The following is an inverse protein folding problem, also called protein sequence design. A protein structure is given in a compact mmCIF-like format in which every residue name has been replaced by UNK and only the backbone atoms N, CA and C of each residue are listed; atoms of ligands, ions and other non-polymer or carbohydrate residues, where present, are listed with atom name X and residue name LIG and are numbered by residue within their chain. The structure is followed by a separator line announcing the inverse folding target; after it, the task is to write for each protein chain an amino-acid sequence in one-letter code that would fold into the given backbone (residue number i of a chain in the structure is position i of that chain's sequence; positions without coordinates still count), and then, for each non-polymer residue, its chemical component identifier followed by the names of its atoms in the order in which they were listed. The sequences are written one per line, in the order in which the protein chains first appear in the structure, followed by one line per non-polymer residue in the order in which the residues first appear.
data_IF_670339457612
#
_entry.id   IF_670339457612
#
_cell.length_a   1.000
_cell.length_b   1.000
_cell.length_c   1.000
_cell.angle_alpha   90.00
_cell.angle_beta   90.00
_cell.angle_gamma   90.00
#
_symmetry.space_group_name_H-M   'P 1'
#
loop_
_entity.id
_entity.type
_entity.pdbx_description
1 polymer ?
#
# COMPACT_ATOMS: atom_id res chain seq x y z
N UNK A 1 17.71 -12.85 -28.02
CA UNK A 1 17.09 -13.85 -26.68
C UNK A 1 15.06 -13.16 -27.10
N UNK A 2 14.45 -14.17 -27.14
CA UNK A 2 12.77 -13.61 -26.96
C UNK A 2 12.66 -13.65 -25.80
N UNK A 3 12.22 -12.64 -25.35
CA UNK A 3 10.89 -12.49 -23.83
C UNK A 3 9.85 -12.02 -24.67
N UNK A 4 9.02 -13.03 -24.03
CA UNK A 4 7.83 -12.86 -23.87
C UNK A 4 7.15 -12.02 -22.57
N UNK A 5 6.50 -11.20 -22.72
CA UNK A 5 5.81 -10.07 -22.06
C UNK A 5 4.31 -10.14 -21.76
N UNK A 6 3.87 -10.98 -20.57
CA UNK A 6 2.45 -11.32 -20.10
C UNK A 6 1.80 -10.88 -19.39
N UNK A 7 0.83 -10.05 -19.23
CA UNK A 7 -0.10 -9.75 -18.11
C UNK A 7 -0.89 -10.81 -17.13
N UNK A 8 -0.71 -10.52 -16.54
CA UNK A 8 -1.35 -11.77 -14.99
C UNK A 8 -3.14 -11.19 -15.65
N UNK A 9 -3.45 -12.73 -15.57
CA UNK A 9 -4.98 -12.97 -15.46
C UNK A 9 -5.62 -13.54 -14.26
N UNK A 10 -6.43 -12.61 -13.66
CA UNK A 10 -6.75 -13.09 -11.91
C UNK A 10 -7.85 -14.06 -12.05
N UNK A 11 -9.03 -14.31 -13.58
CA UNK A 11 -9.74 -15.70 -13.45
C UNK A 11 -8.78 -16.60 -13.62
N UNK A 12 -7.18 -16.86 -14.52
CA UNK A 12 -6.83 -18.28 -14.86
C UNK A 12 -5.60 -18.74 -13.28
N UNK A 13 -5.74 -18.84 -12.01
CA UNK A 13 -5.29 -18.45 -11.00
C UNK A 13 -4.83 -20.49 -10.65
N UNK A 14 -4.27 -20.78 -10.14
CA UNK A 14 -4.18 -21.83 -9.63
C UNK A 14 -3.98 -21.93 -7.93
N UNK A 15 -4.93 -22.76 -7.12
CA UNK A 15 -4.78 -22.58 -5.50
C UNK A 15 -3.60 -23.16 -5.26
N UNK A 16 -2.88 -22.71 -4.43
CA UNK A 16 -1.89 -23.87 -3.66
C UNK A 16 -2.00 -23.71 -2.32
N UNK A 17 -3.27 -23.40 -1.98
CA UNK A 17 -3.51 -23.46 -0.15
C UNK A 17 -4.22 -21.73 0.43
N UNK A 18 -3.54 -21.53 1.41
CA UNK A 18 -4.02 -20.67 2.02
C UNK A 18 -3.02 -20.58 3.35
N UNK A 19 -2.87 -19.26 3.31
CA UNK A 19 -2.12 -18.79 4.84
C UNK A 19 -2.84 -19.03 6.17
N UNK A 20 -1.75 -18.86 6.93
CA UNK A 20 -2.27 -19.06 8.60
C UNK A 20 -3.74 -17.93 8.79
N UNK A 21 -3.25 -16.78 8.33
CA UNK A 21 -4.98 -15.57 8.56
C UNK A 21 -5.82 -16.30 7.61
N UNK A 22 -5.79 -16.82 6.43
CA UNK A 22 -6.99 -16.83 5.89
C UNK A 22 -6.72 -16.78 4.27
N UNK A 23 -5.89 -15.81 4.45
CA UNK A 23 -5.70 -15.27 2.69
C UNK A 23 -5.28 -16.69 1.89
N UNK A 24 -6.56 -17.19 0.85
CA UNK A 24 -6.07 -18.14 -0.35
C UNK A 24 -4.66 -17.56 -1.09
N UNK A 25 -3.63 -18.67 -1.26
CA UNK A 25 -2.41 -18.76 -1.84
C UNK A 25 -3.02 -19.05 -3.52
N UNK A 26 -3.69 -18.14 -4.45
CA UNK A 26 -4.02 -17.72 -5.52
C UNK A 26 -2.61 -17.69 -6.55
N UNK A 27 -2.35 -18.07 -7.61
CA UNK A 27 -1.38 -17.56 -8.25
C UNK A 27 -1.12 -17.52 -9.68
N UNK A 28 -1.77 -17.11 -10.88
CA UNK A 28 -1.63 -16.73 -11.92
C UNK A 28 -0.60 -17.92 -13.02
N UNK A 29 -1.50 -18.89 -13.33
CA UNK A 29 -1.16 -20.35 -14.03
C UNK A 29 0.18 -20.42 -14.30
N UNK A 30 0.63 -19.13 -15.17
CA UNK A 30 2.19 -19.33 -15.91
C UNK A 30 3.20 -19.32 -14.93
N UNK A 31 2.82 -18.62 -13.87
CA UNK A 31 3.85 -18.18 -12.62
C UNK A 31 4.10 -19.68 -11.81
N UNK A 32 3.08 -20.20 -11.35
CA UNK A 32 3.04 -21.05 -10.61
C UNK A 32 3.00 -22.40 -11.14
N UNK A 33 3.47 -22.39 -12.27
CA UNK A 33 3.87 -23.91 -13.35
C UNK A 33 5.34 -23.39 -13.89
N UNK A 34 6.05 -22.36 -13.68
CA UNK A 34 7.30 -22.10 -14.01
C UNK A 34 8.57 -22.86 -13.20
N UNK A 35 9.36 -23.28 -13.79
CA UNK A 35 10.48 -24.24 -12.81
C UNK A 35 11.51 -23.02 -12.10
N UNK A 36 11.39 -21.73 -12.68
CA UNK A 36 11.93 -21.08 -11.76
C UNK A 36 11.22 -19.56 -11.42
N UNK A 37 11.27 -18.93 -10.21
CA UNK A 37 10.57 -17.63 -10.04
C UNK A 37 11.45 -16.72 -9.67
N UNK A 38 11.49 -15.32 -10.19
CA UNK A 38 12.49 -14.64 -9.95
C UNK A 38 11.26 -13.03 -9.52
N UNK A 39 11.84 -12.57 -8.39
CA UNK A 39 10.64 -11.75 -8.18
C UNK A 39 12.01 -10.29 -8.02
N UNK A 40 11.03 -9.32 -9.58
CA UNK A 40 11.70 -7.87 -9.28
C UNK A 40 11.02 -6.93 -8.79
N UNK A 41 11.38 -5.57 -8.51
CA UNK A 41 10.53 -4.76 -7.92
C UNK A 41 11.35 -3.43 -7.18
N UNK A 42 10.58 -2.08 -6.70
CA UNK A 42 11.39 -1.47 -5.61
C UNK A 42 10.97 -1.45 -4.23
N UNK A 43 11.87 -1.29 -3.42
CA UNK A 43 11.32 -1.50 -1.84
C UNK A 43 11.09 0.31 -1.42
N UNK A 44 10.11 0.67 -1.34
CA UNK A 44 9.38 1.89 -0.53
C UNK A 44 8.30 1.42 0.86
N UNK A 45 8.14 2.32 1.62
CA UNK A 45 7.00 2.34 2.44
C UNK A 45 5.81 1.94 1.98
N UNK A 46 5.11 0.93 1.98
CA UNK A 46 3.91 0.88 1.81
C UNK A 46 2.92 1.04 3.16
N UNK A 47 1.74 2.10 3.11
CA UNK A 47 0.89 2.66 3.90
C UNK A 47 0.60 1.49 4.61
N UNK A 48 0.09 0.03 4.68
CA UNK A 48 -0.59 -0.42 5.37
C UNK A 48 0.16 -2.14 5.50
N UNK A 49 1.28 -2.41 4.68
CA UNK A 49 1.60 -3.89 4.04
C UNK A 49 3.32 -3.58 4.90
N UNK A 50 3.78 -2.19 5.68
CA UNK A 50 5.17 -2.05 5.89
C UNK A 50 5.79 -1.23 5.09
N UNK A 51 6.11 -2.47 3.72
CA UNK A 51 7.08 -1.61 2.70
C UNK A 51 5.96 -2.75 1.17
N UNK A 52 6.89 -2.46 0.32
CA UNK A 52 6.88 -2.85 -1.13
C UNK A 52 7.79 -4.30 -0.96
N UNK A 53 8.04 -4.48 -2.06
CA UNK A 53 8.72 -5.25 -2.90
C UNK A 53 9.09 -6.74 -1.82
N UNK A 54 10.17 -7.74 -2.00
CA UNK A 54 9.75 -8.99 -1.94
C UNK A 54 8.85 -9.72 -2.51
N UNK A 55 8.08 -11.09 -1.97
CA UNK A 55 6.85 -11.65 -1.62
C UNK A 55 5.88 -10.94 -2.56
N UNK A 56 5.26 -9.48 -2.45
CA UNK A 56 4.61 -8.32 -3.14
C UNK A 56 4.51 -8.55 -4.58
N UNK A 57 5.48 -9.49 -5.40
CA UNK A 57 5.46 -9.94 -7.05
C UNK A 57 4.25 -11.02 -6.85
N UNK A 58 4.17 -12.02 -5.59
CA UNK A 58 3.11 -12.81 -6.18
C UNK A 58 2.07 -12.20 -5.71
N UNK A 59 2.29 -12.29 -3.86
CA UNK A 59 1.06 -11.49 -3.45
C UNK A 59 1.14 -9.94 -3.46
N UNK A 60 0.04 -9.15 -3.60
CA UNK A 60 -0.97 -9.31 -4.70
C UNK A 60 -0.79 -9.17 -6.29
N UNK A 61 1.08 -9.25 -6.55
CA UNK A 61 1.14 -8.91 -7.90
C UNK A 61 0.72 -9.92 -9.08
N UNK A 62 0.06 -11.12 -8.97
CA UNK A 62 -0.01 -11.69 -9.90
C UNK A 62 -1.15 -12.89 -8.96
N UNK A 63 -1.94 -12.43 -8.20
CA UNK A 63 -3.05 -13.22 -7.21
C UNK A 63 -4.33 -13.19 -7.91
N UNK A 64 -5.23 -13.88 -7.73
CA UNK A 64 -6.61 -13.74 -7.77
C UNK A 64 -7.26 -12.69 -7.08
N UNK A 65 -8.58 -11.78 -7.44
CA UNK A 65 -9.34 -10.80 -6.74
C UNK A 65 -9.36 -11.44 -5.09
N UNK A 66 -10.10 -12.76 -5.42
CA UNK A 66 -10.50 -12.68 -4.07
C UNK A 66 -9.21 -13.20 -2.97
N UNK A 67 -8.06 -13.82 -3.53
CA UNK A 67 -6.85 -13.55 -2.81
C UNK A 67 -6.38 -12.18 -2.29
N UNK A 68 -6.36 -10.99 -2.95
CA UNK A 68 -5.96 -9.75 -3.15
C UNK A 68 -7.13 -9.02 -2.09
N UNK A 69 -8.18 -9.59 -1.82
CA UNK A 69 -9.37 -9.08 -1.21
C UNK A 69 -9.49 -9.22 0.07
N UNK A 70 -9.05 -10.81 0.52
CA UNK A 70 -8.49 -11.41 1.79
C UNK A 70 -7.87 -10.61 2.14
N UNK A 71 -6.35 -10.56 1.87
CA UNK A 71 -5.28 -10.22 2.19
C UNK A 71 -5.57 -8.22 2.59
N UNK A 72 -6.28 -7.70 1.38
CA UNK A 72 -5.83 -6.30 1.61
C UNK A 72 -7.42 -6.48 2.87
N UNK A 73 -8.48 -6.79 2.92
CA UNK A 73 -9.39 -6.87 4.39
C UNK A 73 -8.86 -6.28 5.85
N UNK A 74 -7.47 -7.29 5.73
CA UNK A 74 -6.71 -7.14 7.38
C UNK A 74 -5.79 -5.49 6.88
N UNK A 75 -6.34 -4.85 6.30
CA UNK A 75 -5.32 -2.99 5.96
C UNK A 75 -6.41 -2.37 6.88
N UNK A 76 -7.09 -2.43 7.96
CA UNK A 76 -8.16 -2.22 8.87
C UNK A 76 -7.56 -2.40 10.51
N UNK A 77 -6.53 -2.93 10.58
CA UNK A 77 -5.99 -3.42 11.67
C UNK A 77 -4.81 -2.54 11.90
N UNK A 78 -4.79 -2.39 13.00
CA UNK A 78 -3.65 -1.21 13.45
C UNK A 78 -2.14 -2.00 13.45
N UNK A 79 -2.35 -2.81 13.45
CA UNK A 79 -0.73 -3.45 13.33
C UNK A 79 -0.13 -3.19 11.88
N UNK A 80 -1.37 -3.24 10.57
CA UNK A 80 -1.48 -3.07 9.38
C UNK A 80 -0.95 -1.38 8.93
N UNK A 81 0.58 -0.65 9.16
CA UNK A 81 0.71 0.40 8.96
C UNK A 81 2.08 0.55 8.24
N UNK A 82 2.66 1.58 7.82
CA UNK A 82 4.09 1.89 7.37
C UNK A 82 5.32 1.29 8.38
N UNK A 83 6.17 0.44 7.39
CA UNK A 83 7.45 0.08 8.49
C UNK A 83 6.98 -1.04 9.16
N UNK A 84 6.40 -1.49 9.49
CA UNK A 84 5.99 -2.71 10.31
C UNK A 84 5.83 -3.71 9.65
N UNK A 85 6.84 -5.34 10.47
CA UNK A 85 7.05 -6.35 9.06
C UNK A 85 6.27 -7.32 10.51
N UNK A 86 6.64 -6.86 11.41
CA UNK A 86 6.68 -8.23 12.76
C UNK A 86 5.51 -8.86 12.87
N UNK A 87 4.63 -7.67 13.52
CA UNK A 87 3.19 -7.60 13.80
C UNK A 87 1.93 -7.43 12.43
N UNK A 88 2.62 -7.32 11.48
CA UNK A 88 1.59 -6.22 10.34
C UNK A 88 1.15 -8.05 9.69
N UNK A 89 -0.33 -7.88 9.72
CA UNK A 89 -0.89 -9.50 9.47
C UNK A 89 -0.47 -9.33 7.50
N UNK A 90 -0.96 -8.51 6.91
CA UNK A 90 -1.03 -8.12 5.58
C UNK A 90 0.57 -8.26 5.26
N UNK A 91 1.72 -8.11 5.60
CA UNK A 91 2.72 -8.17 5.63
C UNK A 91 3.30 -10.31 5.90
N UNK A 92 2.93 -10.88 7.22
CA UNK A 92 2.57 -12.04 7.06
C UNK A 92 2.25 -13.14 6.15
N UNK A 93 0.75 -12.41 5.24
CA UNK A 93 0.07 -13.42 4.63
C UNK A 93 1.36 -13.19 2.94
N UNK A 94 1.72 -11.76 3.09
CA UNK A 94 2.38 -11.44 1.32
C UNK A 94 3.71 -12.73 1.34
N UNK A 95 4.35 -12.21 3.09
CA UNK A 95 5.65 -13.87 3.34
C UNK A 95 5.48 -15.06 3.23
N UNK A 96 4.18 -15.22 3.96
CA UNK A 96 4.13 -16.85 3.69
C UNK A 96 3.54 -17.52 2.13
N UNK A 97 3.49 -16.04 1.66
CA UNK A 97 3.26 -16.99 0.39
C UNK A 97 4.40 -17.61 -0.19
N UNK A 98 5.63 -16.97 -0.21
CA UNK A 98 6.63 -17.93 -0.50
C UNK A 98 6.62 -19.33 0.27
N UNK A 99 6.11 -19.92 1.26
CA UNK A 99 5.77 -21.01 1.92
C UNK A 99 5.06 -22.14 0.88
N UNK A 100 4.27 -21.95 0.46
CA UNK A 100 3.56 -21.96 -0.58
C UNK A 100 3.51 -22.56 -2.39
N UNK A 101 4.74 -21.43 -2.36
CA UNK A 101 5.62 -21.13 -4.00
C UNK A 101 6.88 -20.92 -3.70
N UNK A 102 7.58 -21.93 -4.34
CA UNK A 102 9.13 -21.69 -4.31
C UNK A 102 9.26 -20.10 -5.06
N UNK A 103 9.96 -18.90 -4.16
CA UNK A 103 10.76 -18.24 -4.71
C UNK A 103 11.92 -18.35 -4.50
N UNK A 104 12.86 -18.38 -5.90
CA UNK A 104 14.25 -19.12 -6.52
C UNK A 104 14.90 -17.68 -5.88
N UNK A 105 14.94 -16.64 -6.16
CA UNK A 105 15.12 -15.24 -6.27
C UNK A 105 14.53 -13.70 -6.10
N UNK A 106 14.87 -12.97 -5.14
CA UNK A 106 14.59 -12.02 -5.67
C UNK A 106 15.60 -10.96 -5.75
N UNK A 107 15.43 -9.69 -6.70
CA UNK A 107 16.04 -8.68 -7.59
C UNK A 107 15.89 -7.43 -7.00
N UNK A 108 15.43 -6.46 -5.88
CA UNK A 108 15.03 -5.53 -5.04
C UNK A 108 16.04 -4.33 -5.66
N UNK A 109 15.54 -3.03 -5.39
CA UNK A 109 15.85 -1.83 -5.26
C UNK A 109 15.66 -0.91 -4.87
N UNK A 110 15.80 -0.19 -4.18
CA UNK A 110 15.98 1.12 -3.61
C UNK A 110 16.21 2.25 -3.71
N UNK A 111 15.31 3.70 -4.41
CA UNK A 111 15.32 4.50 -5.05
C UNK A 111 15.41 5.84 -4.13
N UNK A 112 16.25 6.76 -4.78
CA UNK A 112 16.69 7.80 -4.09
C UNK A 112 14.71 8.61 -4.82
N UNK A 113 15.03 10.13 -4.03
CA UNK A 113 13.62 11.01 -4.70
C UNK A 113 13.91 11.32 -6.39
N UNK A 114 14.94 11.33 -7.05
CA UNK A 114 14.95 10.96 -8.26
C UNK A 114 14.93 10.06 -9.44
N UNK A 115 14.52 9.08 -8.28
CA UNK A 115 14.51 7.25 -9.26
C UNK A 115 15.42 6.70 -9.35
N UNK A 116 16.58 7.96 -8.77
CA UNK A 116 17.74 6.82 -9.15
C UNK A 116 18.15 5.83 -7.98
N UNK A 117 18.51 4.36 -8.57
CA UNK A 117 19.03 2.92 -7.46
C UNK A 117 20.16 3.95 -6.83
N UNK A 118 19.96 3.75 -5.46
CA UNK A 118 20.57 3.93 -4.74
C UNK A 118 21.19 2.62 -4.08
N UNK A 119 20.34 1.68 -3.84
CA UNK A 119 20.79 0.22 -3.14
C UNK A 119 20.35 -0.76 -3.99
N UNK A 120 20.95 -1.87 -4.16
CA UNK A 120 20.32 -3.16 -5.21
C UNK A 120 20.42 -4.22 -3.95
N UNK A 121 19.63 -4.79 -3.27
CA UNK A 121 19.23 -6.27 -2.80
C UNK A 121 18.84 -7.56 -3.55
N UNK A 122 19.46 -8.77 -3.29
CA UNK A 122 19.25 -9.34 -4.01
C UNK A 122 19.50 -11.31 -3.28
N UNK A 123 18.64 -12.05 -3.59
CA UNK A 123 19.06 -13.28 -3.01
C UNK A 123 17.86 -13.86 -2.53
N UNK A 124 17.44 -14.25 -1.26
CA UNK A 124 16.07 -15.20 -0.56
C UNK A 124 15.29 -14.33 -0.55
N UNK A 125 13.90 -14.40 -0.38
CA UNK A 125 13.18 -13.24 -0.87
C UNK A 125 12.55 -12.28 0.80
N UNK A 126 12.95 -13.56 1.78
CA UNK A 126 12.84 -12.60 2.99
C UNK A 126 13.76 -11.71 3.04
N UNK A 127 15.39 -12.32 3.55
CA UNK A 127 16.46 -11.64 3.49
C UNK A 127 17.16 -10.60 2.70
N UNK A 128 17.05 -11.11 1.81
CA UNK A 128 17.25 -9.80 0.85
C UNK A 128 16.68 -8.69 0.81
N UNK A 129 14.99 -8.79 1.13
CA UNK A 129 13.88 -7.90 1.51
C UNK A 129 14.34 -7.31 2.77
N UNK A 130 14.47 -7.71 3.52
CA UNK A 130 14.65 -7.06 5.24
C UNK A 130 15.89 -6.09 4.96
N UNK A 131 16.71 -6.71 4.67
CA UNK A 131 18.58 -5.39 4.47
C UNK A 131 18.10 -4.55 3.11
N UNK A 132 17.09 -4.50 2.12
CA UNK A 132 16.79 -3.89 1.27
C UNK A 132 15.39 -2.79 2.67
N UNK A 133 14.98 -3.50 3.15
CA UNK A 133 13.78 -2.15 4.43
C UNK A 133 14.84 -1.57 5.22
N UNK A 134 15.92 -2.36 6.23
CA UNK A 134 17.03 -1.75 6.16
C UNK A 134 17.31 -0.54 6.04
N UNK A 135 17.62 -0.82 4.56
CA UNK A 135 18.58 0.32 3.99
C UNK A 135 17.44 1.63 4.13
N UNK A 136 16.46 1.10 3.52
CA UNK A 136 15.24 2.66 3.51
C UNK A 136 15.22 3.00 4.61
N UNK A 137 14.99 2.20 5.90
CA UNK A 137 14.64 3.14 7.05
C UNK A 137 15.95 4.14 7.54
N UNK A 138 16.87 3.57 7.13
CA UNK A 138 18.13 4.73 7.15
C UNK A 138 17.87 5.84 6.81
N UNK A 139 17.35 5.90 5.71
CA UNK A 139 17.33 7.24 4.26
C UNK A 139 15.77 7.95 5.29
N UNK A 140 14.54 7.26 5.43
CA UNK A 140 13.36 7.95 5.11
C UNK A 140 12.59 7.63 6.27
N UNK A 141 12.68 6.65 6.96
CA UNK A 141 12.69 6.98 9.03
C UNK A 141 12.79 7.75 9.87
N UNK A 142 12.34 8.68 10.05
CA UNK A 142 12.31 9.93 10.84
C UNK A 142 10.95 9.36 12.51
N UNK A 143 12.17 9.66 13.56
CA UNK A 143 11.60 9.57 14.15
C UNK A 143 10.94 10.55 15.39
N UNK A 144 9.64 10.46 15.00
CA UNK A 144 9.04 11.85 15.76
C UNK A 144 8.93 11.58 17.48
N UNK A 145 9.77 12.75 18.12
CA UNK A 145 9.98 12.70 19.82
C UNK A 145 8.63 12.86 19.98
N UNK A 146 7.74 13.61 19.50
CA UNK A 146 6.31 14.32 20.05
C UNK A 146 5.63 14.77 18.75
N UNK A 147 4.09 14.03 19.28
CA UNK A 147 3.02 14.53 18.14
C UNK A 147 2.73 15.71 18.29
N UNK A 148 2.99 16.42 16.70
CA UNK A 148 2.34 18.00 16.43
C UNK A 148 0.68 18.30 17.16
N UNK A 149 0.31 19.11 17.16
CA UNK A 149 -0.94 20.04 17.33
C UNK A 149 -1.52 20.38 15.62
N UNK A 150 -0.47 20.50 15.16
CA UNK A 150 -0.83 20.38 13.60
C UNK A 150 0.79 20.41 12.91
N UNK A 151 -0.07 19.66 11.65
CA UNK A 151 0.76 19.27 10.76
C UNK A 151 0.53 19.65 9.19
N UNK A 152 1.92 20.58 8.49
CA UNK A 152 1.27 20.92 7.05
C UNK A 152 2.18 19.64 5.76
N UNK A 153 1.71 19.18 4.95
CA UNK A 153 2.07 17.98 4.52
C UNK A 153 1.68 18.42 3.35
N UNK A 154 2.76 17.28 2.10
CA UNK A 154 1.48 17.12 0.94
C UNK A 154 2.60 15.82 0.10
N UNK A 155 1.92 15.30 -1.02
CA UNK A 155 2.33 14.25 -1.39
C UNK A 155 3.22 14.39 -2.34
N UNK A 156 4.22 15.35 -2.32
CA UNK A 156 5.20 16.36 -3.43
C UNK A 156 5.06 16.83 -4.19
N UNK A 157 3.69 16.96 -4.91
CA UNK A 157 3.84 17.72 -6.06
C UNK A 157 3.48 17.07 -7.24
N UNK A 158 3.42 17.52 -8.12
CA UNK A 158 2.76 16.86 -9.82
C UNK A 158 4.39 15.59 -10.66
N UNK A 159 3.79 14.25 -10.75
CA UNK A 159 2.06 14.03 -10.54
C UNK A 159 1.63 13.55 -9.47
N UNK A 160 2.09 13.24 -8.26
CA UNK A 160 1.58 12.86 -7.12
C UNK A 160 0.25 13.36 -6.66
N UNK A 161 0.60 14.72 -6.77
CA UNK A 161 -0.84 15.36 -6.21
C UNK A 161 -1.69 15.52 -7.26
N UNK A 162 -2.00 15.27 -8.79
CA UNK A 162 -3.16 15.25 -9.26
C UNK A 162 -4.33 14.94 -9.22
N UNK A 163 -4.65 13.78 -7.69
CA UNK A 163 -5.95 13.93 -7.15
C UNK A 163 -6.02 13.60 -5.88
N UNK A 164 -7.08 13.71 -5.77
CA UNK A 164 -7.25 12.74 -4.08
C UNK A 164 -6.72 11.55 -3.91
N UNK A 165 -7.45 10.51 -4.96
CA UNK A 165 -6.87 9.37 -4.44
C UNK A 165 -5.43 8.84 -4.08
N UNK A 166 -4.43 10.03 -4.75
CA UNK A 166 -3.14 9.48 -5.17
C UNK A 166 -2.29 10.24 -3.68
N UNK A 167 -3.48 11.51 -3.46
CA UNK A 167 -2.90 12.05 -2.32
C UNK A 167 -2.63 11.71 -0.81
N UNK A 168 -3.86 10.54 -0.57
CA UNK A 168 -3.61 10.24 0.09
C UNK A 168 -2.69 9.65 0.76
N UNK A 169 -1.83 9.09 0.12
CA UNK A 169 -0.51 8.49 0.86
C UNK A 169 0.38 9.65 1.49
N UNK A 170 0.18 10.87 1.28
CA UNK A 170 0.26 11.95 1.92
C UNK A 170 -0.16 12.27 3.66
N UNK A 171 -1.56 11.59 3.50
CA UNK A 171 -2.11 11.48 4.84
C UNK A 171 -1.54 10.46 6.13
N UNK A 172 -1.41 9.36 4.95
CA UNK A 172 -0.91 7.82 5.98
C UNK A 172 0.35 8.52 6.88
N UNK A 173 1.46 9.05 6.39
CA UNK A 173 2.94 9.41 7.02
C UNK A 173 2.44 10.22 7.99
N UNK A 174 1.36 11.77 7.63
CA UNK A 174 0.92 12.52 8.35
C UNK A 174 0.25 11.93 9.87
N UNK A 175 -0.34 11.10 9.61
CA UNK A 175 -1.53 10.86 10.81
C UNK A 175 -0.19 10.54 12.14
N UNK A 176 0.93 9.59 11.71
CA UNK A 176 1.86 9.15 12.91
C UNK A 176 2.29 10.53 13.60
N UNK A 177 2.69 11.70 13.01
CA UNK A 177 3.11 12.77 13.50
C UNK A 177 2.23 14.00 14.11
N UNK A 178 1.37 13.41 13.97
CA UNK A 178 -0.11 14.38 14.52
C UNK A 178 -1.12 13.78 15.65
N UNK A 179 -1.08 14.24 17.21
CA UNK A 179 -1.99 13.53 17.94
C UNK A 179 -3.16 13.40 17.71
N UNK A 180 -3.61 12.68 18.52
CA UNK A 180 -5.86 12.45 18.30
C UNK A 180 -5.87 13.99 18.93
N UNK A 181 -7.14 14.48 17.95
CA UNK A 181 -7.59 15.38 17.92
C UNK A 181 -6.83 16.78 17.53
N UNK A 182 -6.15 16.32 16.71
CA UNK A 182 -4.86 17.37 16.17
C UNK A 182 -5.28 17.79 14.64
N UNK A 183 -4.61 18.70 13.88
CA UNK A 183 -5.18 19.38 12.09
C UNK A 183 -4.22 18.45 11.49
N UNK A 184 -4.47 18.04 10.44
CA UNK A 184 -3.70 17.93 9.12
C UNK A 184 -4.10 18.67 8.23
N UNK A 185 -2.76 19.71 7.82
CA UNK A 185 -2.89 20.60 6.55
C UNK A 185 -2.47 19.80 5.23
N UNK A 186 -3.19 19.38 3.78
CA UNK A 186 -2.57 18.82 3.03
C UNK A 186 -2.76 19.65 2.16
N UNK A 187 -1.48 19.75 1.51
CA UNK A 187 -1.38 21.03 0.32
C UNK A 187 -1.65 19.91 -0.83
N UNK A 188 -1.80 20.27 -1.74
CA UNK A 188 -2.60 19.10 -3.03
C UNK A 188 -3.15 19.86 -4.15
N UNK A 189 -2.59 20.19 -5.14
CA UNK A 189 -3.06 20.58 -6.14
C UNK A 189 -4.54 19.81 -6.43
N UNK A 190 -4.44 18.33 -6.95
CA UNK A 190 -6.03 17.69 -7.15
C UNK A 190 -6.23 18.09 -7.83
N UNK A 191 -6.10 18.88 -9.20
CA UNK A 191 -6.26 18.88 -10.34
C UNK A 191 -7.31 18.34 -11.52
N UNK A 192 -7.07 16.90 -11.20
CA UNK A 192 -8.19 16.14 -11.73
C UNK A 192 -9.13 15.63 -10.60
N UNK A 193 -9.37 15.92 -10.09
CA UNK A 193 -10.31 15.54 -8.72
C UNK A 193 -10.11 14.36 -7.75
N UNK A 194 -11.21 13.71 -7.98
CA UNK A 194 -10.92 12.05 -7.24
C UNK A 194 -10.18 11.40 -7.86
N UNK A 195 -10.11 11.51 -9.04
CA UNK A 195 -9.49 10.01 -10.22
C UNK A 195 -9.56 8.83 -9.95
N UNK A 196 -10.49 8.45 -9.16
CA UNK A 196 -10.85 6.74 -9.62
C UNK A 196 -12.65 6.94 -8.71
N UNK A 197 -13.52 6.18 -9.64
CA UNK A 197 -14.99 6.51 -9.54
C UNK A 197 -15.56 5.58 -8.26
N UNK A 198 -15.12 4.66 -7.26
CA UNK A 198 -15.62 3.90 -6.59
C UNK A 198 -15.05 4.80 -5.44
N UNK A 199 -13.98 5.54 -5.56
CA UNK A 199 -13.48 6.35 -4.61
C UNK A 199 -14.16 7.58 -4.27
N UNK A 200 -14.03 7.94 -5.64
CA UNK A 200 -15.37 9.78 -5.38
C UNK A 200 -16.42 9.11 -5.26
N UNK A 201 -17.22 8.36 -5.42
CA UNK A 201 -18.12 7.35 -4.96
C UNK A 201 -18.88 7.37 -3.34
N UNK A 202 -17.46 7.06 -2.51
CA UNK A 202 -17.80 6.77 -1.24
C UNK A 202 -17.47 7.99 -0.50
N UNK A 203 -16.52 8.79 -1.01
CA UNK A 203 -16.08 10.11 -0.38
C UNK A 203 -16.92 11.13 -0.46
N UNK A 204 -18.06 10.74 -1.85
CA UNK A 204 -19.42 12.36 -2.01
C UNK A 204 -20.40 11.66 -0.79
N UNK A 205 -20.80 10.39 -1.06
CA UNK A 205 -21.89 9.57 -0.63
C UNK A 205 -21.96 8.84 1.21
N UNK A 206 -21.02 8.39 1.67
CA UNK A 206 -20.21 7.59 2.51
C UNK A 206 -20.26 8.91 3.78
N UNK A 207 -20.14 8.02 5.05
CA UNK A 207 -19.49 9.01 6.21
C UNK A 207 -18.03 8.28 6.57
N UNK A 208 -17.28 8.99 7.18
CA UNK A 208 -16.39 8.03 7.84
C UNK A 208 -16.16 7.06 8.47
N UNK A 209 -17.27 6.51 9.31
CA UNK A 209 -17.85 5.41 10.10
C UNK A 209 -18.44 4.00 8.95
N UNK A 210 -18.86 4.81 7.99
CA UNK A 210 -19.90 3.72 6.85
C UNK A 210 -18.79 3.40 6.01
N UNK A 211 -17.88 4.25 5.77
CA UNK A 211 -16.32 3.21 4.95
C UNK A 211 -15.63 2.50 5.50
N UNK A 212 -15.60 2.71 6.59
CA UNK A 212 -14.87 1.92 7.37
C UNK A 212 -15.37 0.37 7.98
N UNK A 213 -16.92 0.13 7.74
CA UNK A 213 -17.40 -0.95 8.18
C UNK A 213 -17.75 -1.66 6.55
N UNK A 214 -18.16 -0.68 5.90
CA UNK A 214 -18.37 -1.35 4.28
C UNK A 214 -16.50 -2.25 4.15
N UNK A 215 -15.40 -1.31 4.48
CA UNK A 215 -14.45 -1.80 4.02
C UNK A 215 -13.78 -3.19 4.63
N UNK A 216 -14.59 -2.94 5.83
CA UNK A 216 -14.30 -4.17 6.69
C UNK A 216 -14.74 -5.80 6.01
N UNK A 217 -16.44 -5.42 5.66
CA UNK A 217 -17.16 -6.46 5.13
C UNK A 217 -16.99 -6.55 3.74
N UNK A 218 -16.80 -5.58 2.60
CA UNK A 218 -16.63 -5.59 1.45
C UNK A 218 -15.31 -5.04 1.13
N UNK A 219 -14.20 -5.44 0.94
CA UNK A 219 -12.93 -4.69 -0.04
C UNK A 219 -12.92 -4.42 -1.31
N UNK A 220 -12.87 -3.17 -1.48
CA UNK A 220 -13.54 -2.78 -2.74
C UNK A 220 -11.96 -1.80 -2.73
N UNK A 221 -11.85 -2.30 -4.28
CA UNK A 221 -10.60 -1.61 -4.53
C UNK A 221 -10.92 -0.14 -5.15
N UNK A 222 -10.36 0.85 -5.01
CA UNK A 222 -11.16 2.45 -4.86
C UNK A 222 -11.49 2.52 -3.33
N UNK A 223 -12.34 2.41 -3.26
CA UNK A 223 -13.18 2.25 -1.70
C UNK A 223 -12.06 2.09 -0.63
N UNK A 224 -10.99 1.44 -0.85
CA UNK A 224 -10.14 0.96 0.62
C UNK A 224 -9.44 2.19 0.72
N UNK A 225 -8.90 3.32 -0.51
CA UNK A 225 -8.69 4.46 -0.04
C UNK A 225 -9.61 5.30 0.75
N UNK A 226 -10.67 5.81 0.14
CA UNK A 226 -11.91 6.29 1.21
C UNK A 226 -11.28 6.07 2.75
N UNK A 227 -11.62 4.93 2.38
CA UNK A 227 -11.53 4.31 4.08
C UNK A 227 -10.09 4.71 5.16
N UNK A 228 -9.56 4.43 4.25
CA UNK A 228 -7.88 4.96 5.17
C UNK A 228 -7.94 6.56 5.04
N UNK A 229 -8.56 7.92 4.42
CA UNK A 229 -8.68 8.92 4.84
C UNK A 229 -9.93 8.58 5.64
N UNK A 230 -11.28 7.82 6.12
CA UNK A 230 -11.94 7.63 6.94
C UNK A 230 -11.17 7.79 8.38
N UNK A 231 -10.24 6.53 8.57
CA UNK A 231 -9.72 5.89 9.61
C UNK A 231 -8.48 6.91 10.49
N UNK A 232 -8.22 8.35 9.74
CA UNK A 232 -7.76 9.55 9.93
C UNK A 232 -8.60 10.28 9.88
N UNK A 233 -9.45 10.62 9.69
CA UNK A 233 -10.76 11.68 9.87
C UNK A 233 -11.67 11.17 11.41
N UNK A 234 -11.18 10.11 11.60
CA UNK A 234 -11.87 9.74 13.20
C UNK A 234 -11.15 9.94 14.27
N UNK A 235 -9.90 10.43 13.87
CA UNK A 235 -9.01 10.97 15.07
C UNK A 235 -8.24 11.73 14.87
N UNK A 236 -8.32 12.79 13.67
CA UNK A 236 -7.64 13.60 13.19
C UNK A 236 -8.43 14.79 12.62
N UNK A 237 -8.47 16.29 12.55
CA UNK A 237 -9.44 17.02 11.53
C UNK A 237 -8.07 17.54 10.01
N UNK A 238 -9.06 17.19 8.96
CA UNK A 238 -8.35 17.16 7.79
C UNK A 238 -8.46 18.64 6.79
N UNK A 239 -7.09 19.54 6.53
CA UNK A 239 -7.56 20.80 5.67
C UNK A 239 -7.28 20.76 4.80
N UNK A 240 -7.56 21.03 4.09
CA UNK A 240 -7.23 21.33 2.38
C UNK A 240 -6.85 22.68 1.88
N UNK A 241 -5.95 22.71 1.00
CA UNK A 241 -5.02 23.60 0.11
C UNK A 241 -5.01 23.45 -1.23
N UNK A 242 -6.43 23.37 -2.18
CA UNK A 242 -6.22 22.74 -3.31
C UNK A 242 -6.65 23.62 -4.21
N UNK A 243 -6.38 23.19 -5.57
CA UNK A 243 -7.70 23.82 -6.93
C UNK A 243 -8.73 23.36 -6.83
N UNK A 244 -9.07 22.65 -5.98
CA UNK A 244 -10.55 22.36 -6.01
C UNK A 244 -11.68 23.44 -5.61
N UNK A 245 -12.69 23.39 -5.87
CA UNK A 245 -13.89 24.57 -5.45
C UNK A 245 -13.93 23.94 -4.11
N UNK A 246 -14.45 24.63 -2.88
CA UNK A 246 -14.42 25.06 -1.70
C UNK A 246 -16.00 24.49 -1.64
N UNK A 247 -17.05 23.98 -2.28
CA UNK A 247 -18.10 23.15 -1.29
C UNK A 247 -17.61 22.29 -1.80
N UNK A 248 -16.86 21.71 -3.17
CA UNK A 248 -16.69 20.19 -3.27
C UNK A 248 -15.73 19.32 -2.28
N UNK A 249 -14.56 20.42 -1.51
CA UNK A 249 -13.65 20.28 -0.48
C UNK A 249 -14.92 20.13 1.38
N UNK A 250 -15.77 20.82 1.08
CA UNK A 250 -16.30 20.66 2.68
C UNK A 250 -17.58 19.31 2.50
#
# INVERSE_FOLDING_TARGET
SQINIIDSDMEKCINLGKCKNGTPVDIFEPVAKADRIICMGNIEYHYFAGYSGGSKALMPGVSSHAAIQANHSNMVKEEACAGNLDTNPVRQDIDETGEHIKIDFIVNVVLNSKKEIVMAVAGHYLKAHREGCKYLDKMYRIEVEKQADIAIVSPGGYPKDINIYQSQKGLDNAKHAVREGGIIILVVSAKEKFGEKIFEEWMLNKTPEEMIVEIKENFKLGGHKAAAIAMILQKTKIYMVSDLDDELVR
#
